data_IF_002416060273
#
_entry.id   IF_002416060273
#
_cell.length_a   1.000
_cell.length_b   1.000
_cell.length_c   1.000
_cell.angle_alpha   90.00
_cell.angle_beta   90.00
_cell.angle_gamma   90.00
#
_symmetry.space_group_name_H-M   'P 1'
#
loop_
_entity.id
_entity.type
_entity.pdbx_description
1 polymer ?
#
# COMPACT_ATOMS: atom_id res chain seq x y z
N UNK A 1 13.02 48.83 11.94
CA UNK A 1 12.95 47.54 11.09
C UNK A 1 13.30 46.40 11.79
N UNK A 2 12.03 45.66 11.39
CA UNK A 2 11.76 44.78 11.46
C UNK A 2 12.61 43.31 10.88
N UNK A 3 13.46 43.04 11.34
CA UNK A 3 14.27 41.76 10.42
C UNK A 3 12.97 40.62 10.10
N UNK A 4 13.29 40.50 8.69
CA UNK A 4 12.15 39.37 8.33
C UNK A 4 12.80 37.85 8.26
N UNK A 5 12.44 36.79 9.79
CA UNK A 5 12.93 36.41 9.86
C UNK A 5 12.80 35.21 9.09
N UNK A 6 13.75 35.04 7.48
CA UNK A 6 13.55 34.12 6.91
C UNK A 6 12.46 32.84 7.20
N UNK A 7 11.58 32.25 7.60
CA UNK A 7 10.71 30.83 7.59
C UNK A 7 11.79 30.12 6.37
N UNK A 8 11.97 28.80 7.28
CA UNK A 8 12.88 28.07 6.49
C UNK A 8 11.59 27.45 5.59
N UNK A 9 12.15 26.78 4.60
CA UNK A 9 11.21 25.82 3.02
C UNK A 9 10.38 24.44 4.15
N UNK A 10 9.52 24.40 3.51
CA UNK A 10 8.61 23.31 4.48
C UNK A 10 9.32 22.21 3.52
N UNK A 11 10.32 21.50 3.96
CA UNK A 11 10.86 20.44 3.32
C UNK A 11 9.92 19.10 3.85
N UNK A 12 9.30 19.06 4.76
CA UNK A 12 8.25 17.57 4.92
C UNK A 12 7.46 17.37 3.64
N UNK A 13 6.77 18.21 3.54
CA UNK A 13 5.46 17.97 2.41
C UNK A 13 6.26 17.58 0.87
N UNK A 14 7.33 18.67 0.57
CA UNK A 14 8.28 18.07 -0.78
C UNK A 14 9.00 16.56 -0.37
N UNK A 15 9.27 16.18 0.86
CA UNK A 15 9.77 14.80 0.62
C UNK A 15 9.01 13.75 0.31
N UNK A 16 7.44 14.13 1.40
CA UNK A 16 6.69 13.18 1.06
C UNK A 16 6.49 13.04 -0.38
N UNK A 17 6.02 13.96 -1.04
CA UNK A 17 5.58 14.16 -2.55
C UNK A 17 6.71 13.53 -3.19
N UNK A 18 8.08 13.48 -3.25
CA UNK A 18 8.95 12.79 -3.13
C UNK A 18 8.51 11.67 -3.34
N UNK A 19 8.63 11.15 -2.18
CA UNK A 19 8.46 9.54 -1.58
C UNK A 19 7.44 9.22 -2.47
N UNK A 20 6.01 9.81 -2.74
CA UNK A 20 4.52 9.02 -3.34
C UNK A 20 4.77 9.08 -4.83
N UNK A 21 5.80 9.93 -5.06
CA UNK A 21 6.27 9.67 -6.86
C UNK A 21 7.07 8.79 -7.17
N UNK A 22 7.97 8.21 -6.03
CA UNK A 22 8.84 7.35 -6.39
C UNK A 22 7.82 5.79 -5.78
N UNK A 23 7.52 5.89 -5.33
CA UNK A 23 6.33 4.36 -5.07
C UNK A 23 5.23 4.56 -6.40
N UNK A 24 4.72 5.58 -6.29
CA UNK A 24 3.90 5.60 -7.34
C UNK A 24 4.49 4.51 -9.00
N UNK A 25 5.73 5.77 -9.19
CA UNK A 25 6.64 5.64 -10.53
C UNK A 25 7.02 3.35 -10.24
N UNK A 26 6.96 3.02 -9.21
CA UNK A 26 7.71 1.47 -9.22
C UNK A 26 6.35 0.70 -9.32
N UNK A 27 5.16 1.24 -8.64
CA UNK A 27 4.29 0.30 -8.46
C UNK A 27 3.20 0.73 -9.44
N UNK A 28 2.97 1.58 -10.05
CA UNK A 28 1.73 1.89 -11.16
C UNK A 28 2.33 2.29 -12.32
N UNK A 29 4.05 2.47 -12.34
CA UNK A 29 4.26 2.56 -13.69
C UNK A 29 5.13 1.82 -14.87
N UNK A 30 5.60 0.90 -13.65
CA UNK A 30 7.14 0.23 -13.92
C UNK A 30 6.21 -1.43 -14.07
N UNK A 31 5.09 -1.57 -12.64
CA UNK A 31 4.65 -2.77 -12.48
C UNK A 31 5.58 -3.73 -11.69
N UNK A 32 6.50 -3.02 -10.73
CA UNK A 32 7.39 -3.49 -10.19
C UNK A 32 7.71 -3.60 -8.42
N UNK A 33 7.82 -4.38 -7.65
CA UNK A 33 7.74 -4.05 -6.17
C UNK A 33 8.84 -2.80 -5.86
N UNK A 34 8.75 -1.93 -4.80
CA UNK A 34 9.48 -1.07 -4.44
C UNK A 34 10.51 -1.60 -3.38
N UNK A 35 11.89 -2.41 -4.04
CA UNK A 35 13.08 -2.39 -3.04
C UNK A 35 13.33 -2.72 -1.74
N UNK A 36 13.48 -3.44 -1.25
CA UNK A 36 13.36 -3.58 0.16
C UNK A 36 11.60 -4.02 0.80
N UNK A 37 10.66 -2.62 0.98
CA UNK A 37 9.58 -2.68 1.24
C UNK A 37 8.88 -3.83 0.80
N UNK A 38 9.08 -4.44 -0.59
CA UNK A 38 7.99 -5.77 -0.36
C UNK A 38 8.72 -7.06 0.10
N UNK A 39 9.74 -6.64 0.57
CA UNK A 39 9.81 -8.15 1.71
C UNK A 39 9.78 -7.72 3.24
N UNK A 40 9.43 -6.62 3.73
CA UNK A 40 8.88 -6.33 5.04
C UNK A 40 7.13 -6.24 4.45
N UNK A 41 6.45 -6.36 3.43
CA UNK A 41 5.00 -6.57 2.83
C UNK A 41 4.82 -8.26 2.67
N UNK A 42 5.85 -8.73 2.42
CA UNK A 42 6.08 -10.31 2.49
C UNK A 42 5.99 -10.92 3.86
N UNK A 43 6.57 -10.49 5.20
CA UNK A 43 6.53 -10.42 6.29
C UNK A 43 5.23 -10.43 6.70
N UNK A 44 4.83 -9.42 6.25
CA UNK A 44 3.15 -8.87 6.90
C UNK A 44 2.21 -10.24 6.58
N UNK A 45 2.68 -10.37 5.30
CA UNK A 45 1.57 -11.17 4.64
C UNK A 45 1.60 -12.79 4.99
N UNK A 46 3.02 -13.17 5.66
CA UNK A 46 2.87 -14.61 6.57
C UNK A 46 2.81 -14.30 7.91
N UNK A 47 2.98 -13.20 8.42
CA UNK A 47 2.63 -12.84 9.52
C UNK A 47 0.83 -13.23 9.63
N UNK A 48 -0.18 -12.51 8.73
CA UNK A 48 -1.11 -12.77 8.52
C UNK A 48 -1.38 -14.42 8.48
N UNK A 49 -0.82 -15.46 7.51
CA UNK A 49 -1.32 -16.97 7.65
C UNK A 49 -1.42 -17.37 9.26
N UNK A 50 0.41 -16.68 9.53
CA UNK A 50 0.56 -17.62 11.07
C UNK A 50 -0.11 -17.24 12.42
N UNK A 51 -0.61 -15.88 12.25
CA UNK A 51 -2.00 -15.13 13.59
C UNK A 51 -3.04 -15.99 12.97
N UNK A 52 -3.31 -16.34 11.95
CA UNK A 52 -4.64 -16.86 11.37
C UNK A 52 -4.49 -18.27 11.31
N UNK A 53 -3.96 -18.92 11.61
CA UNK A 53 -3.64 -20.23 11.22
C UNK A 53 -4.74 -21.80 12.04
N UNK A 54 -5.11 -21.27 13.13
CA UNK A 54 -6.06 -21.81 13.96
C UNK A 54 -7.64 -21.73 13.40
N UNK A 55 -8.07 -20.49 12.39
CA UNK A 55 -8.96 -20.10 11.57
C UNK A 55 -9.23 -21.02 10.58
N UNK A 56 -10.39 -21.43 9.64
CA UNK A 56 -10.46 -21.54 8.49
C UNK A 56 -9.44 -21.37 7.35
N UNK A 57 -9.14 -22.77 6.70
CA UNK A 57 -8.46 -22.34 5.74
C UNK A 57 -8.81 -21.00 4.55
N UNK A 58 -10.27 -20.83 4.23
CA UNK A 58 -10.24 -19.38 3.55
C UNK A 58 -9.84 -17.67 4.03
N UNK A 59 -10.32 -17.89 5.96
CA UNK A 59 -10.01 -16.81 6.64
C UNK A 59 -8.35 -17.07 6.31
N UNK A 60 -7.68 -17.84 6.53
CA UNK A 60 -6.14 -17.86 6.65
C UNK A 60 -5.62 -17.41 5.44
N UNK A 61 -6.23 -17.64 4.05
CA UNK A 61 -5.50 -17.57 2.95
C UNK A 61 -5.78 -16.44 2.80
N UNK A 62 -6.67 -15.41 2.61
CA UNK A 62 -7.52 -14.53 2.86
C UNK A 62 -6.29 -12.96 3.39
N UNK A 63 -5.56 -13.66 4.67
CA UNK A 63 -5.50 -12.80 5.85
C UNK A 63 -3.84 -12.39 5.34
N UNK A 64 -3.25 -13.26 4.45
CA UNK A 64 -2.24 -12.54 4.16
C UNK A 64 -2.18 -11.50 3.11
N UNK A 65 -2.70 -11.21 2.40
CA UNK A 65 -3.13 -10.41 1.15
C UNK A 65 -3.81 -9.12 2.32
N UNK A 66 -4.56 -9.40 3.50
CA UNK A 66 -5.20 -8.41 4.38
C UNK A 66 -4.50 -7.64 5.06
N UNK A 67 -3.33 -8.59 5.81
CA UNK A 67 -2.44 -7.71 6.66
C UNK A 67 -1.08 -7.29 6.01
N UNK A 68 -0.86 -7.81 4.78
CA UNK A 68 -0.36 -7.09 3.88
C UNK A 68 -0.63 -5.19 3.91
N UNK A 69 -1.61 -5.58 3.16
CA UNK A 69 -2.27 -3.76 2.83
C UNK A 69 -2.52 -3.11 4.63
N UNK A 70 -3.64 -3.94 5.29
CA UNK A 70 -3.96 -3.23 6.22
C UNK A 70 -3.06 -2.76 7.46
N UNK A 71 -1.54 -3.31 7.65
CA UNK A 71 -1.04 -2.97 8.71
C UNK A 71 -0.24 -1.54 7.91
N UNK A 72 0.38 -0.94 6.66
CA UNK A 72 0.82 -0.23 6.21
C UNK A 72 -0.52 1.40 7.05
N UNK A 73 -1.53 0.76 6.26
CA UNK A 73 -2.83 1.45 6.21
C UNK A 73 -3.21 1.96 7.49
N UNK A 74 -3.31 1.15 8.76
CA UNK A 74 -3.32 1.56 9.83
C UNK A 74 -2.35 2.39 10.72
N UNK A 75 -0.71 2.42 10.19
CA UNK A 75 0.22 3.01 10.73
C UNK A 75 -0.03 4.17 9.92
N UNK A 76 -0.51 4.82 8.52
CA UNK A 76 -1.10 6.14 7.94
C UNK A 76 -2.15 6.88 8.75
N UNK A 77 -3.39 5.81 9.01
CA UNK A 77 -4.31 6.28 10.28
C UNK A 77 -3.69 6.77 11.44
N UNK A 78 -2.51 6.00 12.36
CA UNK A 78 -2.17 6.18 13.41
C UNK A 78 -1.17 7.35 13.66
N UNK A 79 -0.47 7.92 12.47
CA UNK A 79 0.24 8.99 12.10
C UNK A 79 -0.59 10.32 11.89
N UNK A 80 -1.42 9.80 11.23
CA UNK A 80 -2.56 10.75 10.95
C UNK A 80 -3.37 11.56 12.23
N UNK A 81 -3.67 10.52 12.76
CA UNK A 81 -4.80 10.52 14.31
C UNK A 81 -3.99 10.79 15.53
N UNK A 82 -2.77 10.02 15.91
CA UNK A 82 -2.77 10.12 17.09
C UNK A 82 -1.23 10.59 16.94
N UNK A 83 -0.22 11.12 16.38
CA UNK A 83 1.02 11.85 15.77
C UNK A 83 0.67 12.94 15.45
N UNK A 84 -0.54 13.61 14.45
CA UNK A 84 -0.27 14.10 13.68
C UNK A 84 0.88 14.41 13.06
N UNK A 85 1.01 13.48 12.34
CA UNK A 85 2.35 14.24 11.29
C UNK A 85 2.27 13.33 10.18
N UNK A 86 1.77 14.70 8.95
CA UNK A 86 1.69 14.05 7.45
C UNK A 86 2.91 13.69 6.98
N UNK A 87 3.68 13.40 7.33
CA UNK A 87 4.80 12.95 6.34
C UNK A 87 5.05 11.76 7.18
N UNK A 88 4.67 11.08 8.11
CA UNK A 88 4.60 9.60 8.28
C UNK A 88 3.02 9.16 7.91
N UNK A 89 2.27 10.18 7.77
CA UNK A 89 0.92 9.58 7.16
C UNK A 89 0.79 8.77 5.96
N UNK A 90 1.96 9.99 5.21
CA UNK A 90 2.18 10.40 3.71
C UNK A 90 2.90 8.83 2.91
N UNK A 91 3.70 8.79 3.78
CA UNK A 91 4.55 7.87 3.53
C UNK A 91 3.76 6.16 3.72
N UNK A 92 3.34 6.36 4.78
CA UNK A 92 2.68 4.85 5.16
C UNK A 92 1.62 4.75 4.67
N UNK A 93 0.52 5.70 3.93
CA UNK A 93 -0.22 5.45 3.05
C UNK A 93 -0.16 5.38 1.48
N UNK A 94 0.72 5.92 0.60
CA UNK A 94 1.65 5.62 -0.29
C UNK A 94 2.31 4.29 -0.22
N UNK A 95 2.72 3.74 1.03
CA UNK A 95 3.08 1.94 1.30
C UNK A 95 1.99 1.19 1.05
N UNK A 96 0.82 2.05 1.81
CA UNK A 96 -0.25 0.89 1.46
C UNK A 96 -0.84 0.86 0.00
N UNK A 97 -0.37 2.04 -1.00
CA UNK A 97 -0.69 2.24 -1.94
C UNK A 97 -0.02 0.88 -2.76
N UNK A 98 1.59 0.87 -2.94
CA UNK A 98 2.41 -0.36 -3.49
C UNK A 98 2.10 -1.53 -2.91
N UNK A 99 1.18 -1.59 -1.55
CA UNK A 99 1.29 -2.83 -0.80
C UNK A 99 -0.24 -3.90 -1.64
N UNK A 100 -1.23 -2.66 -1.91
CA UNK A 100 -2.55 -3.25 -2.71
C UNK A 100 -2.13 -3.32 -4.46
N UNK A 101 -0.80 -2.47 -4.92
CA UNK A 101 -0.77 -2.54 -6.28
C UNK A 101 -0.32 -4.08 -6.18
N UNK A 102 0.99 -4.77 -5.12
CA UNK A 102 1.30 -6.00 -5.39
C UNK A 102 0.55 -6.83 -4.96
N UNK A 103 -0.88 -6.52 -4.54
CA UNK A 103 -1.83 -7.56 -4.46
C UNK A 103 -3.12 -8.12 -5.59
N UNK A 104 -2.81 -6.70 -6.19
CA UNK A 104 -3.91 -6.69 -7.33
C UNK A 104 -3.01 -7.86 -8.39
N UNK A 105 -1.77 -7.70 -8.47
CA UNK A 105 -0.84 -8.44 -9.33
C UNK A 105 -0.97 -10.18 -8.96
N UNK A 106 -0.45 -10.65 -7.85
CA UNK A 106 -0.87 -11.79 -6.81
C UNK A 106 -2.48 -12.10 -7.45
N UNK A 107 -3.46 -10.98 -7.30
CA UNK A 107 -4.87 -11.73 -7.58
C UNK A 107 -4.56 -11.96 -9.29
N UNK A 108 -4.24 -10.93 -9.73
CA UNK A 108 -4.53 -11.41 -11.40
C UNK A 108 -3.82 -12.81 -11.60
N UNK A 109 -2.54 -13.14 -10.91
CA UNK A 109 -2.11 -14.40 -11.37
C UNK A 109 -3.03 -15.34 -11.33
N UNK A 110 -3.99 -15.77 -10.23
CA UNK A 110 -4.43 -16.63 -9.61
C UNK A 110 -5.30 -17.40 -10.57
N UNK A 111 -4.99 -17.57 -11.74
CA UNK A 111 -6.03 -18.40 -12.99
C UNK A 111 -4.41 -19.34 -13.68
N UNK A 112 -3.79 -18.65 -13.44
CA UNK A 112 -1.82 -19.07 -13.96
C UNK A 112 -1.11 -19.72 -12.98
N UNK A 113 -0.95 -18.91 -11.94
CA UNK A 113 0.10 -19.36 -10.84
C UNK A 113 1.40 -19.48 -11.21
N UNK A 114 1.68 -18.28 -12.05
CA UNK A 114 3.27 -18.26 -12.84
C UNK A 114 3.86 -17.46 -11.76
N UNK A 115 3.64 -16.98 -11.08
CA UNK A 115 4.22 -15.92 -9.90
C UNK A 115 5.09 -17.00 -8.69
N UNK A 116 6.49 -16.81 -8.76
CA UNK A 116 7.12 -17.69 -7.39
C UNK A 116 6.63 -17.78 -6.00
N UNK A 117 6.34 -18.76 -5.59
CA UNK A 117 5.82 -18.31 -4.06
C UNK A 117 7.05 -19.17 -3.42
N UNK A 118 6.68 -18.31 -1.91
CA UNK A 118 7.87 -18.64 -1.04
C UNK A 118 7.11 -19.86 -0.44
N UNK A 119 6.86 -20.75 -1.29
CA UNK A 119 6.55 -22.26 -0.37
C UNK A 119 4.67 -22.04 -0.47
N UNK A 120 3.75 -23.13 -0.15
CA UNK A 120 2.67 -23.03 0.16
C UNK A 120 2.08 -23.45 -0.94
N UNK A 121 0.74 -22.78 -1.02
CA UNK A 121 -0.44 -22.62 -2.08
C UNK A 121 -0.62 -21.49 -2.96
N UNK A 122 -1.05 -21.08 -3.90
CA UNK A 122 -1.34 -19.84 -4.28
C UNK A 122 -2.70 -18.99 -3.76
N UNK A 123 -2.56 -18.50 -2.45
CA UNK A 123 -3.64 -18.01 -1.79
C UNK A 123 -5.18 -17.64 -2.80
N UNK A 124 -4.95 -16.89 -3.67
CA UNK A 124 -5.95 -16.25 -4.36
C UNK A 124 -6.52 -17.49 -5.83
N UNK A 125 -5.62 -18.06 -5.96
CA UNK A 125 -5.90 -19.29 -6.49
C UNK A 125 -7.05 -20.55 -5.59
N UNK A 126 -6.31 -20.81 -4.47
CA UNK A 126 -7.37 -21.06 -3.43
C UNK A 126 -8.52 -20.70 -2.88
N UNK A 127 -8.41 -19.64 -3.07
CA UNK A 127 -9.67 -18.54 -2.60
C UNK A 127 -10.67 -18.18 -3.88
N UNK A 128 -9.83 -18.19 -5.03
CA UNK A 128 -11.23 -17.70 -5.89
C UNK A 128 -11.72 -19.31 -6.72
N UNK A 129 -10.96 -20.45 -6.31
CA UNK A 129 -10.96 -21.65 -6.65
C UNK A 129 -12.48 -22.30 -6.00
N UNK A 130 -11.90 -22.01 -4.20
CA UNK A 130 -12.84 -22.39 -3.39
C UNK A 130 -14.19 -21.55 -3.78
N UNK A 131 -14.19 -20.36 -3.48
CA UNK A 131 -15.77 -19.69 -4.26
C UNK A 131 -16.42 -19.86 -6.06
N UNK A 132 -15.66 -20.57 -6.47
CA UNK A 132 -15.98 -20.51 -7.95
C UNK A 132 -16.00 -19.17 -9.19
N UNK A 133 -15.04 -18.52 -8.47
CA UNK A 133 -15.06 -17.04 -8.73
C UNK A 133 -13.90 -16.90 -9.68
N UNK A 134 -13.39 -17.94 -10.05
CA UNK A 134 -11.80 -17.54 -10.82
C UNK A 134 -11.73 -17.00 -11.93
N UNK A 135 -12.71 -16.61 -12.62
CA UNK A 135 -12.65 -15.79 -13.91
C UNK A 135 -12.70 -14.39 -13.17
N UNK A 136 -13.56 -14.20 -12.20
CA UNK A 136 -13.24 -12.64 -11.43
C UNK A 136 -12.25 -12.26 -11.32
N UNK A 137 -10.75 -12.98 -11.12
CA UNK A 137 -9.82 -12.49 -10.79
C UNK A 137 -9.34 -11.15 -11.57
N UNK A 138 -9.41 -10.89 -12.79
CA UNK A 138 -9.01 -9.45 -13.73
C UNK A 138 -9.82 -8.79 -12.94
N UNK A 139 -11.24 -8.56 -12.78
CA UNK A 139 -12.16 -7.76 -12.11
C UNK A 139 -11.52 -7.13 -10.51
N UNK A 140 -11.51 -8.39 -9.94
CA UNK A 140 -10.78 -8.40 -8.66
C UNK A 140 -9.77 -7.40 -8.42
N UNK A 141 -8.51 -8.00 -9.49
CA UNK A 141 -7.29 -7.49 -9.61
C UNK A 141 -7.22 -5.82 -9.47
N UNK A 142 -8.38 -5.39 -10.73
CA UNK A 142 -8.53 -4.02 -11.12
C UNK A 142 -9.25 -3.23 -10.01
N UNK A 143 -10.12 -3.83 -8.98
CA UNK A 143 -10.46 -3.36 -8.29
C UNK A 143 -9.58 -2.80 -6.86
N UNK A 144 -8.38 -3.92 -6.79
CA UNK A 144 -7.72 -3.56 -5.65
C UNK A 144 -6.42 -2.72 -6.23
N UNK A 145 -6.12 -2.35 -7.17
CA UNK A 145 -5.38 -1.82 -8.46
C UNK A 145 -5.84 -0.25 -7.78
N UNK A 146 -7.03 -0.32 -7.97
CA UNK A 146 -7.87 1.31 -8.42
C UNK A 146 -7.66 2.18 -6.70
N UNK A 147 -7.80 0.97 -5.92
CA UNK A 147 -7.58 1.36 -4.83
C UNK A 147 -6.16 1.87 -4.07
N UNK A 148 -5.73 1.28 -4.43
CA UNK A 148 -3.71 1.51 -4.41
C UNK A 148 -3.77 3.10 -5.33
N UNK A 149 -4.57 2.92 -6.35
CA UNK A 149 -4.22 4.48 -6.95
C UNK A 149 -4.82 5.84 -6.09
N UNK A 150 -6.13 5.31 -5.32
CA UNK A 150 -6.93 6.12 -4.41
C UNK A 150 -5.82 6.51 -3.46
N UNK A 151 -5.58 5.41 -2.64
CA UNK A 151 -4.01 5.97 -1.57
C UNK A 151 -3.02 6.91 -1.96
N UNK A 152 -2.71 6.11 -3.09
CA UNK A 152 -1.79 7.15 -3.48
C UNK A 152 -2.08 8.67 -3.79
N UNK A 153 -2.94 9.12 -4.85
CA UNK A 153 -3.15 10.32 -5.02
C UNK A 153 -3.70 11.07 -3.95
N UNK A 154 -4.17 10.68 -2.71
CA UNK A 154 -4.59 11.10 -1.58
C UNK A 154 -3.37 11.51 -0.54
N UNK A 155 -2.64 10.66 -0.67
CA UNK A 155 -0.94 10.70 0.35
C UNK A 155 -0.49 11.57 -0.20
N UNK A 156 -0.51 11.93 -2.19
CA UNK A 156 -0.01 13.12 -2.55
C UNK A 156 -0.60 14.27 -2.29
N UNK A 157 -2.23 14.81 -2.94
CA UNK A 157 -2.89 15.43 -2.12
C UNK A 157 -2.92 15.81 -0.98
N UNK A 158 -2.63 15.37 -0.16
CA UNK A 158 -2.13 15.59 1.27
C UNK A 158 -0.64 16.95 1.66
N UNK A 159 0.11 16.15 0.65
CA UNK A 159 1.44 16.94 0.62
C UNK A 159 1.41 18.12 -0.10
N UNK A 160 0.50 18.12 -1.08
CA UNK A 160 0.22 19.20 -1.85
C UNK A 160 -0.93 20.49 -1.18
N UNK A 161 -1.53 19.90 -0.23
CA UNK A 161 -2.25 20.25 0.72
C UNK A 161 -1.53 21.33 1.56
N UNK A 162 -0.58 20.72 2.40
CA UNK A 162 0.44 21.42 3.29
C UNK A 162 1.54 21.95 2.80
N UNK A 163 1.58 22.04 1.72
CA UNK A 163 2.26 23.01 0.62
C UNK A 163 1.85 23.82 0.44
N UNK A 164 0.76 24.24 0.19
CA UNK A 164 -0.41 25.40 -0.41
C UNK A 164 -0.65 26.13 1.05
N UNK A 165 -0.94 25.17 2.44
CA UNK A 165 -1.19 26.09 3.41
C UNK A 165 -0.14 26.63 4.34
N UNK A 166 0.81 26.27 3.71
CA UNK A 166 1.93 26.64 4.71
C UNK A 166 2.61 27.69 3.71
N UNK A 167 2.47 27.99 2.78
CA UNK A 167 3.08 29.34 1.60
C UNK A 167 2.12 30.72 2.02
N UNK A 168 3.53 31.46 2.29
CA UNK A 168 3.37 32.61 2.59
C UNK A 168 2.03 33.65 1.58
N UNK A 169 0.81 34.01 1.83
CA UNK A 169 0.40 34.99 0.94
C UNK A 169 0.64 36.48 1.06
#
# INVERSE_FOLDING_TARGET
MEATAERPIPWRPFLGLTICTLFGWFAFVRGVNVPLLSLVDLGFHELGHLVTYPFPDLVTASMGSITQIAVPFGLAVYFATVRKDSLGFSFCLAWAATSAQNVSVYVADAPFQALPLIGGEHDWAFILGRLSHVDDAAAIAGAVEGIGMVFLAFAAGMCVLELWTTSPR
#
